data_IF_125994022427
#
_entry.id   IF_125994022427
#
_cell.length_a   1.000
_cell.length_b   1.000
_cell.length_c   1.000
_cell.angle_alpha   90.00
_cell.angle_beta   90.00
_cell.angle_gamma   90.00
#
_symmetry.space_group_name_H-M   'P 1'
#
loop_
_entity.id
_entity.type
_entity.pdbx_description
1 polymer ?
#
# COMPACT_ATOMS: atom_id res chain seq x y z
N UNK A 1 -15.67 -1.17 59.72
CA UNK A 1 -15.97 -2.68 58.50
C UNK A 1 -17.63 -3.28 58.12
N UNK A 2 -18.01 -2.87 56.89
CA UNK A 2 -17.53 -4.51 55.62
C UNK A 2 -16.40 -3.92 54.77
N UNK A 3 -16.01 -5.06 54.12
CA UNK A 3 -15.39 -5.35 52.22
C UNK A 3 -16.45 -5.27 51.88
N UNK A 4 -15.56 -4.15 50.63
CA UNK A 4 -16.59 -4.18 49.08
C UNK A 4 -15.58 -5.42 48.27
N UNK A 5 -16.21 -6.52 47.98
CA UNK A 5 -16.50 -7.03 46.83
C UNK A 5 -17.02 -6.69 45.48
N UNK A 6 -16.18 -5.79 44.83
CA UNK A 6 -16.42 -5.34 43.52
C UNK A 6 -16.07 -5.95 42.59
N UNK A 7 -16.67 -6.83 42.00
CA UNK A 7 -15.61 -7.54 40.95
C UNK A 7 -16.57 -7.18 39.19
N UNK A 8 -15.34 -6.85 38.86
CA UNK A 8 -15.52 -5.96 37.93
C UNK A 8 -15.96 -7.04 36.48
N UNK A 9 -17.43 -6.94 35.72
CA UNK A 9 -17.43 -7.86 34.74
C UNK A 9 -17.08 -6.90 34.06
N UNK A 10 -15.68 -8.33 33.63
CA UNK A 10 -15.22 -7.96 31.89
C UNK A 10 -16.60 -8.04 31.03
N UNK A 11 -16.86 -7.12 30.35
CA UNK A 11 -17.57 -7.06 28.78
C UNK A 11 -16.66 -7.67 27.89
N UNK A 12 -16.81 -8.88 27.67
CA UNK A 12 -16.35 -9.59 26.35
C UNK A 12 -17.35 -9.27 25.16
N UNK A 13 -16.71 -7.47 24.46
CA UNK A 13 -16.90 -7.21 23.33
C UNK A 13 -17.06 -8.26 22.09
N UNK A 14 -18.18 -8.86 21.84
CA UNK A 14 -18.02 -10.05 20.73
C UNK A 14 -18.41 -9.21 19.76
N UNK A 15 -17.35 -9.18 18.99
CA UNK A 15 -17.10 -8.51 17.60
C UNK A 15 -18.13 -9.39 16.71
N UNK A 16 -19.16 -8.77 16.34
CA UNK A 16 -19.97 -9.69 15.01
C UNK A 16 -18.98 -9.49 13.78
N UNK A 17 -18.61 -10.56 13.46
CA UNK A 17 -17.59 -10.78 12.26
C UNK A 17 -19.08 -11.05 11.33
N UNK A 18 -19.29 -10.10 10.32
CA UNK A 18 -20.04 -10.64 9.39
C UNK A 18 -19.76 -12.00 8.41
N UNK A 19 -20.34 -12.99 8.87
CA UNK A 19 -19.88 -14.25 8.47
C UNK A 19 -20.46 -14.26 7.08
N UNK A 20 -19.57 -13.71 5.77
CA UNK A 20 -19.65 -14.14 4.73
C UNK A 20 -18.61 -15.30 4.02
N UNK A 21 -19.58 -16.03 3.49
CA UNK A 21 -18.95 -17.36 2.63
C UNK A 21 -17.41 -17.77 3.01
N UNK A 22 -16.36 -18.50 2.98
CA UNK A 22 -15.11 -18.20 2.36
C UNK A 22 -15.16 -18.72 1.20
N UNK A 23 -14.36 -17.67 0.27
CA UNK A 23 -14.59 -17.65 -1.66
C UNK A 23 -13.94 -19.27 -2.02
N UNK A 24 -13.96 -19.98 -1.16
CA UNK A 24 -13.91 -21.16 -1.87
C UNK A 24 -13.21 -22.28 -0.54
N UNK A 25 -13.88 -23.33 -0.69
CA UNK A 25 -13.24 -24.16 0.75
C UNK A 25 -11.59 -25.16 -0.22
N UNK A 26 -10.56 -24.88 0.43
CA UNK A 26 -9.34 -25.60 0.14
C UNK A 26 -9.47 -27.37 -0.22
N UNK A 27 -9.35 -27.69 -0.87
CA UNK A 27 -9.00 -29.23 -1.97
C UNK A 27 -10.21 -29.94 -2.09
N UNK A 28 -11.02 -29.21 -2.53
CA UNK A 28 -12.32 -29.24 -3.48
C UNK A 28 -11.50 -29.59 -4.78
N UNK A 29 -11.87 -30.20 -5.65
CA UNK A 29 -12.08 -30.24 -7.00
C UNK A 29 -12.60 -29.19 -7.62
N UNK A 30 -12.22 -28.43 -8.50
CA UNK A 30 -12.36 -26.91 -8.94
C UNK A 30 -14.17 -27.64 -10.05
N UNK A 31 -14.85 -27.23 -9.92
CA UNK A 31 -16.14 -26.75 -10.91
C UNK A 31 -15.47 -26.55 -12.44
N UNK A 32 -16.19 -27.51 -13.33
CA UNK A 32 -15.79 -27.01 -14.50
C UNK A 32 -16.16 -25.87 -14.62
N UNK A 33 -17.35 -25.48 -14.48
CA UNK A 33 -18.16 -24.03 -14.86
C UNK A 33 -17.22 -22.93 -13.87
N UNK A 34 -16.65 -23.10 -12.63
CA UNK A 34 -15.76 -22.28 -12.37
C UNK A 34 -14.14 -21.98 -13.06
N UNK A 35 -13.79 -22.96 -13.80
CA UNK A 35 -12.95 -23.36 -14.59
C UNK A 35 -12.99 -22.03 -15.80
N UNK A 36 -14.35 -22.68 -16.56
CA UNK A 36 -14.70 -22.12 -17.59
C UNK A 36 -15.17 -20.70 -17.52
N UNK A 37 -15.27 -20.06 -16.43
CA UNK A 37 -15.57 -18.60 -16.47
C UNK A 37 -14.09 -17.84 -15.74
N UNK A 38 -13.39 -18.01 -15.21
CA UNK A 38 -11.54 -17.68 -15.06
C UNK A 38 -11.62 -17.79 -16.72
N UNK A 39 -11.83 -19.00 -17.32
CA UNK A 39 -11.03 -18.66 -18.74
C UNK A 39 -11.66 -17.58 -19.73
N UNK A 40 -12.98 -17.54 -19.67
CA UNK A 40 -14.09 -16.68 -20.08
C UNK A 40 -12.88 -14.72 -19.65
N UNK A 41 -12.83 -14.84 -18.11
CA UNK A 41 -12.73 -13.35 -17.80
C UNK A 41 -11.38 -13.08 -17.67
N UNK A 42 -10.12 -14.25 -18.15
CA UNK A 42 -8.56 -14.01 -18.71
C UNK A 42 -9.14 -13.58 -20.09
N UNK A 43 -10.11 -14.43 -21.24
CA UNK A 43 -9.87 -13.68 -22.36
C UNK A 43 -10.28 -12.01 -22.60
N UNK A 44 -11.58 -11.70 -21.61
CA UNK A 44 -12.29 -10.60 -21.21
C UNK A 44 -10.99 -9.69 -20.86
N UNK A 45 -10.64 -9.38 -19.94
CA UNK A 45 -9.07 -8.85 -19.52
C UNK A 45 -8.13 -8.65 -20.35
N UNK A 46 -7.92 -9.72 -21.16
CA UNK A 46 -6.92 -9.57 -21.92
C UNK A 46 -7.65 -8.29 -22.93
N UNK A 47 -8.59 -8.89 -24.16
CA UNK A 47 -9.35 -7.97 -24.84
C UNK A 47 -9.66 -6.37 -24.55
N UNK A 48 -10.14 -6.42 -23.31
CA UNK A 48 -10.87 -5.32 -23.10
C UNK A 48 -10.06 -4.38 -22.02
N UNK A 49 -9.14 -4.93 -21.44
CA UNK A 49 -8.52 -4.47 -20.64
C UNK A 49 -6.82 -3.53 -21.11
N UNK A 50 -6.13 -5.04 -22.02
CA UNK A 50 -4.93 -5.01 -22.46
C UNK A 50 -5.17 -4.38 -23.85
N UNK A 51 -6.12 -4.49 -24.63
CA UNK A 51 -6.76 -4.40 -26.06
C UNK A 51 -5.74 -5.88 -27.14
N UNK A 52 -5.90 -6.50 -26.49
CA UNK A 52 -4.96 -7.88 -26.89
C UNK A 52 -6.37 -8.92 -27.17
N UNK A 53 -5.38 -9.87 -28.03
CA UNK A 53 -6.22 -10.85 -28.65
C UNK A 53 -5.63 -11.99 -28.27
N UNK A 54 -6.55 -13.22 -27.18
CA UNK A 54 -5.80 -14.23 -27.01
C UNK A 54 -4.53 -14.70 -27.80
N UNK A 55 -4.76 -14.87 -29.16
CA UNK A 55 -3.76 -15.45 -29.88
C UNK A 55 -2.60 -14.26 -29.90
N UNK A 56 -2.45 -13.37 -29.79
CA UNK A 56 -1.38 -12.68 -29.73
C UNK A 56 -0.83 -12.38 -28.75
N UNK A 57 -1.52 -12.65 -27.10
CA UNK A 57 -0.72 -12.43 -26.10
C UNK A 57 0.38 -12.69 -25.50
N UNK A 58 0.75 -12.16 -24.85
CA UNK A 58 2.59 -12.24 -24.35
C UNK A 58 2.47 -12.85 -23.08
N UNK A 59 2.99 -14.13 -22.71
CA UNK A 59 3.17 -14.46 -21.18
C UNK A 59 2.61 -13.38 -20.28
N UNK A 60 3.90 -11.86 -20.24
CA UNK A 60 3.38 -10.97 -19.54
C UNK A 60 2.12 -11.07 -19.51
N UNK A 61 1.89 -10.53 -20.27
CA UNK A 61 -0.23 -9.97 -20.76
C UNK A 61 -1.07 -10.73 -20.23
N UNK A 62 -1.18 -12.07 -20.13
CA UNK A 62 -1.61 -13.09 -19.71
C UNK A 62 -1.35 -13.29 -18.23
N UNK A 63 -0.30 -13.15 -17.69
CA UNK A 63 0.31 -12.94 -16.33
C UNK A 63 -0.65 -11.73 -15.98
N UNK A 64 -0.47 -10.70 -16.12
CA UNK A 64 -1.16 -9.43 -15.94
C UNK A 64 -2.86 -9.60 -16.35
N UNK A 65 -3.76 -10.16 -16.88
CA UNK A 65 -5.00 -10.29 -17.09
C UNK A 65 -5.14 -11.32 -16.28
N UNK A 66 -4.67 -12.55 -15.43
CA UNK A 66 -4.81 -13.35 -14.45
C UNK A 66 -4.79 -12.67 -13.15
N UNK A 67 -4.37 -11.87 -13.08
CA UNK A 67 -3.73 -10.60 -11.64
C UNK A 67 -4.80 -9.87 -11.60
N UNK A 68 -5.58 -9.22 -12.96
CA UNK A 68 -6.95 -8.73 -13.00
C UNK A 68 -8.00 -9.21 -12.31
N UNK A 69 -8.35 -10.53 -12.98
CA UNK A 69 -9.32 -11.36 -12.92
C UNK A 69 -9.78 -11.89 -11.05
N UNK A 70 -8.13 -11.66 -10.61
CA UNK A 70 -7.88 -12.20 -9.46
C UNK A 70 -8.39 -11.37 -8.25
N UNK A 71 -7.84 -10.20 -8.54
CA UNK A 71 -7.97 -8.67 -7.85
C UNK A 71 -9.35 -8.28 -8.10
N UNK A 72 -9.89 -8.39 -8.71
CA UNK A 72 -11.68 -8.04 -8.97
C UNK A 72 -12.37 -9.03 -7.99
N UNK A 73 -12.41 -9.89 -7.60
CA UNK A 73 -12.92 -10.94 -6.74
C UNK A 73 -12.09 -10.25 -5.26
N UNK A 74 -10.82 -10.21 -5.62
CA UNK A 74 -10.24 -9.71 -3.84
C UNK A 74 -11.13 -8.25 -3.23
N UNK A 75 -11.11 -7.39 -4.39
CA UNK A 75 -11.46 -6.10 -4.19
C UNK A 75 -13.31 -5.94 -4.00
N UNK A 76 -14.05 -6.90 -4.31
CA UNK A 76 -15.20 -7.34 -3.27
C UNK A 76 -15.73 -7.35 -1.88
N UNK A 77 -14.63 -8.49 -1.87
CA UNK A 77 -13.94 -8.81 -0.54
C UNK A 77 -13.88 -7.64 0.57
N UNK A 78 -12.73 -7.01 -0.17
CA UNK A 78 -12.30 -5.52 0.22
C UNK A 78 -12.61 -4.60 0.92
N UNK A 79 -14.05 -4.11 -0.37
CA UNK A 79 -15.05 -3.05 -0.19
C UNK A 79 -16.14 -3.83 1.10
N UNK A 80 -16.11 -4.82 1.25
CA UNK A 80 -17.05 -5.37 2.46
C UNK A 80 -16.61 -5.32 3.76
N UNK A 81 -15.15 -5.74 3.97
CA UNK A 81 -14.31 -5.55 5.13
C UNK A 81 -14.26 -4.07 5.32
N UNK A 82 -14.05 -3.17 4.21
CA UNK A 82 -13.44 -1.96 4.82
C UNK A 82 -15.31 -1.26 5.60
N UNK A 83 -16.41 -1.31 4.86
CA UNK A 83 -17.54 -1.29 5.44
C UNK A 83 -17.69 -1.91 6.59
N UNK A 84 -17.65 -2.98 6.99
CA UNK A 84 -17.84 -3.55 8.10
C UNK A 84 -16.87 -2.82 9.07
N UNK A 85 -15.37 -2.28 8.98
CA UNK A 85 -14.59 -2.06 9.67
C UNK A 85 -14.94 0.00 10.00
N UNK A 86 -15.75 0.04 8.94
CA UNK A 86 -16.06 1.74 9.12
C UNK A 86 -17.40 1.98 9.99
N UNK A 87 -18.28 0.96 9.71
CA UNK A 87 -19.93 0.91 10.45
C UNK A 87 -19.51 0.40 11.78
N UNK A 88 -18.98 0.02 12.24
CA UNK A 88 -18.89 -0.52 13.98
C UNK A 88 -18.89 0.52 14.27
N UNK A 89 -19.48 0.98 15.31
CA UNK A 89 -19.07 1.97 16.39
C UNK A 89 -18.56 0.89 17.53
N UNK A 90 -16.90 1.62 17.59
CA UNK A 90 -15.91 0.96 18.63
C UNK A 90 -14.84 -0.08 17.75
N UNK A 91 -15.08 -0.01 16.67
CA UNK A 91 -14.02 -0.59 16.07
C UNK A 91 -12.30 -0.50 16.27
N UNK A 92 -11.69 -0.97 16.96
CA UNK A 92 -10.40 -0.21 17.42
C UNK A 92 -9.39 -1.16 15.67
N UNK A 93 -8.72 0.01 15.50
CA UNK A 93 -7.77 -0.13 14.14
C UNK A 93 -6.20 -0.44 14.82
N UNK A 94 -5.55 -1.12 13.65
CA UNK A 94 -4.05 -0.77 14.03
C UNK A 94 -3.71 -0.42 13.07
N UNK A 95 -2.73 0.39 12.79
CA UNK A 95 -2.20 1.10 12.03
C UNK A 95 -0.52 0.87 12.26
N UNK A 96 -0.02 -0.10 11.13
CA UNK A 96 1.52 -0.39 11.28
C UNK A 96 2.53 0.28 9.96
N UNK A 97 3.30 1.33 10.54
CA UNK A 97 3.90 2.26 9.88
C UNK A 97 5.69 1.25 9.44
N UNK A 98 5.87 1.49 8.55
CA UNK A 98 7.09 0.52 8.12
C UNK A 98 7.65 1.73 7.08
N UNK A 99 9.37 2.16 7.01
CA UNK A 99 9.79 2.76 5.63
C UNK A 99 9.86 1.37 4.78
N UNK A 100 10.09 0.26 5.27
CA UNK A 100 9.81 -1.35 4.87
C UNK A 100 8.99 -2.29 4.82
N UNK A 101 8.47 -2.45 3.36
CA UNK A 101 7.56 -3.76 2.86
C UNK A 101 8.07 -4.64 2.36
N UNK A 102 8.54 -5.83 2.27
CA UNK A 102 9.05 -7.13 1.75
C UNK A 102 7.75 -8.19 1.56
N UNK A 103 6.91 -7.77 0.52
CA UNK A 103 5.68 -8.46 0.35
C UNK A 103 6.10 -9.60 -0.47
N UNK A 104 7.18 -9.47 -1.19
CA UNK A 104 7.36 -10.49 -2.49
C UNK A 104 6.32 -10.69 -3.38
N UNK A 105 6.37 -11.62 -4.53
CA UNK A 105 5.30 -11.77 -5.56
C UNK A 105 3.68 -12.14 -4.80
N UNK A 106 3.50 -11.57 -5.56
CA UNK A 106 0.94 -11.62 -5.09
C UNK A 106 0.79 -12.52 -5.40
N UNK A 107 1.03 -13.01 -6.39
CA UNK A 107 0.06 -14.03 -7.72
C UNK A 107 -0.19 -15.11 -6.80
N UNK A 108 0.90 -15.82 -6.93
CA UNK A 108 1.25 -16.59 -6.13
C UNK A 108 0.61 -16.87 -4.32
N UNK A 109 0.53 -16.02 -3.23
CA UNK A 109 0.15 -15.34 -2.22
C UNK A 109 -1.08 -15.52 -2.42
N UNK A 110 -1.77 -14.63 -2.99
CA UNK A 110 -3.02 -14.23 -3.87
C UNK A 110 -4.23 -15.64 -3.71
N UNK A 111 -3.31 -16.25 -5.11
CA UNK A 111 -4.06 -17.29 -5.38
C UNK A 111 -4.45 -18.63 -4.08
N UNK A 112 -3.18 -18.79 -3.18
CA UNK A 112 -3.35 -18.95 -1.90
C UNK A 112 -4.67 -19.02 -1.08
N UNK A 113 -4.22 -18.04 -0.83
CA UNK A 113 -5.01 -16.46 0.49
C UNK A 113 -6.70 -17.11 -0.05
N UNK A 114 -6.99 -17.00 -1.14
CA UNK A 114 -8.23 -16.73 -1.82
C UNK A 114 -8.59 -18.11 -2.02
N UNK A 115 -8.29 -19.31 -1.57
CA UNK A 115 -8.57 -20.89 -2.42
C UNK A 115 -8.47 -21.04 -3.84
N UNK A 116 -8.34 -20.45 -4.70
CA UNK A 116 -8.42 -19.94 -6.26
C UNK A 116 -7.19 -20.72 -7.08
N UNK A 117 -6.45 -21.22 -6.41
CA UNK A 117 -5.12 -21.53 -7.01
C UNK A 117 -5.69 -22.72 -8.09
N UNK A 118 -5.95 -23.93 -7.76
CA UNK A 118 -6.52 -24.82 -8.08
C UNK A 118 -7.35 -24.72 -9.14
N UNK A 119 -7.96 -23.66 -9.27
CA UNK A 119 -8.97 -23.03 -10.73
C UNK A 119 -8.69 -22.62 -11.47
N UNK A 120 -7.70 -21.48 -11.34
CA UNK A 120 -6.35 -20.86 -11.60
C UNK A 120 -5.72 -21.45 -12.80
N UNK A 121 -5.05 -22.76 -12.09
CA UNK A 121 -4.17 -23.26 -12.58
C UNK A 121 -4.83 -24.30 -13.88
N UNK A 122 -6.07 -24.83 -13.13
CA UNK A 122 -6.85 -25.66 -14.50
C UNK A 122 -7.17 -24.74 -15.78
N UNK A 123 -7.75 -23.51 -15.60
CA UNK A 123 -8.16 -22.35 -16.44
C UNK A 123 -6.76 -22.17 -17.14
N UNK A 124 -5.62 -22.21 -16.74
CA UNK A 124 -4.24 -21.69 -17.59
C UNK A 124 -3.90 -22.85 -18.23
N UNK A 125 -3.84 -23.80 -17.61
CA UNK A 125 -3.81 -25.54 -18.45
C UNK A 125 -4.37 -25.41 -19.65
N UNK A 126 -5.83 -24.92 -19.22
CA UNK A 126 -6.17 -25.37 -20.50
C UNK A 126 -6.62 -24.20 -21.69
N UNK A 127 -6.24 -23.27 -21.30
CA UNK A 127 -5.50 -21.90 -22.36
C UNK A 127 -4.01 -22.72 -22.93
N UNK A 128 -3.43 -23.25 -22.06
CA UNK A 128 -1.97 -24.13 -22.69
C UNK A 128 -0.77 -22.72 -22.07
N UNK A 129 -1.21 -22.39 -20.70
CA UNK A 129 -0.22 -21.96 -20.02
C UNK A 129 -0.12 -22.44 -18.64
N UNK A 130 1.50 -22.88 -18.49
CA UNK A 130 1.77 -23.56 -17.20
C UNK A 130 1.83 -21.90 -15.68
N UNK A 131 0.88 -22.09 -15.16
CA UNK A 131 0.93 -21.02 -13.39
C UNK A 131 2.30 -20.86 -13.21
N UNK A 132 3.00 -21.89 -12.96
CA UNK A 132 4.32 -21.66 -11.89
C UNK A 132 5.18 -21.23 -13.05
N UNK A 133 5.20 -21.10 -14.49
CA UNK A 133 5.47 -20.50 -15.30
C UNK A 133 5.48 -18.51 -15.93
N UNK A 134 4.24 -18.81 -15.01
CA UNK A 134 2.88 -17.91 -15.30
C UNK A 134 3.90 -16.73 -14.07
N UNK A 135 3.73 -16.94 -13.17
CA UNK A 135 4.64 -16.82 -11.68
C UNK A 135 6.09 -15.78 -11.43
N UNK A 136 6.75 -16.53 -12.62
CA UNK A 136 8.10 -16.02 -12.88
C UNK A 136 7.77 -14.71 -13.73
N UNK A 137 6.60 -14.45 -14.44
CA UNK A 137 6.38 -13.18 -15.06
C UNK A 137 6.70 -12.14 -13.70
N UNK A 138 6.20 -12.13 -12.91
CA UNK A 138 6.08 -10.87 -11.80
C UNK A 138 7.35 -10.17 -11.35
N UNK A 139 7.51 -9.24 -11.32
CA UNK A 139 8.43 -8.38 -10.12
C UNK A 139 8.24 -8.35 -9.07
N UNK A 140 9.01 -9.06 -8.11
CA UNK A 140 9.14 -8.62 -6.71
C UNK A 140 9.11 -7.01 -6.92
N UNK A 141 8.28 -6.58 -5.73
CA UNK A 141 8.01 -5.04 -5.41
C UNK A 141 9.22 -4.99 -4.24
N UNK A 142 10.40 -4.41 -4.50
CA UNK A 142 11.72 -4.64 -4.12
C UNK A 142 11.84 -3.47 -2.59
N UNK A 143 10.58 -3.27 -2.27
CA UNK A 143 10.21 -2.36 -1.05
C UNK A 143 10.93 -2.75 0.55
N UNK A 144 11.51 -3.41 0.83
CA UNK A 144 12.20 -3.86 1.67
C UNK A 144 13.81 -4.70 1.86
N UNK A 145 14.16 -4.81 2.77
CA UNK A 145 15.52 -5.15 2.45
C UNK A 145 15.48 -6.22 2.72
N UNK A 146 15.33 -7.07 4.60
CA UNK A 146 15.54 -7.93 5.19
C UNK A 146 14.62 -8.39 6.14
N UNK A 147 15.03 -8.70 7.63
CA UNK A 147 13.98 -9.02 8.14
C UNK A 147 12.86 -7.76 9.18
N UNK A 148 13.36 -6.42 9.21
CA UNK A 148 11.97 -5.45 9.07
C UNK A 148 11.20 -5.53 8.13
N UNK A 149 11.37 -5.44 6.82
CA UNK A 149 10.24 -5.33 5.80
C UNK A 149 9.52 -6.86 5.85
N UNK A 150 10.12 -8.10 6.12
CA UNK A 150 9.59 -9.09 5.91
C UNK A 150 8.61 -9.00 7.12
N UNK A 151 9.21 -8.97 8.61
CA UNK A 151 8.11 -8.53 9.65
C UNK A 151 7.08 -7.89 9.04
N UNK A 152 7.16 -6.55 8.55
CA UNK A 152 5.99 -5.75 8.31
C UNK A 152 4.74 -6.01 7.37
N UNK A 153 5.43 -7.10 6.46
CA UNK A 153 4.78 -8.15 5.60
C UNK A 153 3.82 -9.01 6.37
N UNK A 154 4.55 -9.57 6.87
CA UNK A 154 3.95 -10.97 7.87
C UNK A 154 3.26 -10.53 8.66
N UNK A 155 3.13 -9.52 9.59
CA UNK A 155 2.46 -8.63 10.45
C UNK A 155 1.10 -8.39 9.93
N UNK A 156 0.88 -8.02 8.38
CA UNK A 156 -0.29 -6.99 7.87
C UNK A 156 -0.71 -8.85 7.43
N UNK A 157 -0.26 -9.93 6.53
CA UNK A 157 -1.03 -11.03 6.44
C UNK A 157 -1.39 -11.58 7.79
N UNK A 158 -0.75 -11.70 8.51
CA UNK A 158 -1.33 -12.34 10.02
C UNK A 158 -2.63 -11.67 10.83
N UNK A 159 -2.48 -10.47 10.92
CA UNK A 159 -3.46 -9.31 10.68
C UNK A 159 -4.55 -9.85 10.03
N UNK A 160 -4.98 -9.89 8.92
CA UNK A 160 -5.41 -10.04 8.15
C UNK A 160 -6.53 -11.30 8.26
N UNK A 161 -5.58 -12.78 8.46
CA UNK A 161 -6.15 -13.96 8.74
C UNK A 161 -6.77 -14.13 9.93
N UNK A 162 -6.57 -13.35 10.95
CA UNK A 162 -6.79 -13.15 12.39
C UNK A 162 -8.46 -12.25 11.99
N UNK A 163 -8.64 -11.83 11.37
CA UNK A 163 -9.68 -10.84 11.55
C UNK A 163 -9.37 -9.70 12.38
N UNK A 164 -8.31 -9.59 12.36
CA UNK A 164 -8.27 -7.97 12.97
C UNK A 164 -8.09 -6.95 11.97
N UNK A 165 -8.68 -5.79 11.96
CA UNK A 165 -8.55 -4.41 11.39
C UNK A 165 -7.53 -3.71 11.48
N UNK A 166 -7.12 -3.86 10.31
CA UNK A 166 -5.21 -3.40 9.98
C UNK A 166 -5.30 -2.31 8.61
N UNK A 167 -4.25 -1.21 8.93
CA UNK A 167 -3.87 -0.55 7.64
C UNK A 167 -2.38 -0.46 8.05
N UNK A 168 -1.31 -1.06 6.80
CA UNK A 168 -0.57 -0.86 6.78
C UNK A 168 0.33 0.97 5.97
N UNK A 169 1.00 1.57 6.23
CA UNK A 169 1.67 2.67 6.13
C UNK A 169 3.31 3.06 5.44
N UNK A 170 3.60 2.93 4.05
CA UNK A 170 4.64 2.95 3.91
C UNK A 170 4.87 4.30 2.94
N UNK A 171 6.51 4.02 1.61
CA UNK A 171 6.51 4.77 0.59
C UNK A 171 6.51 4.01 -0.18
N UNK A 172 5.74 4.44 -1.35
CA UNK A 172 5.58 3.89 -2.70
C UNK A 172 6.75 4.31 -3.49
N UNK A 173 8.39 3.67 -3.48
CA UNK A 173 9.28 3.59 -3.53
C UNK A 173 9.22 3.30 -5.53
N UNK A 174 9.62 4.53 -6.25
CA UNK A 174 9.87 4.20 -7.92
C UNK A 174 10.50 3.06 -7.75
N UNK A 175 11.84 3.05 -7.23
CA UNK A 175 12.81 1.88 -7.76
C UNK A 175 12.79 1.16 -6.34
N UNK A 176 13.19 0.08 -6.41
CA UNK A 176 13.05 -1.15 -5.16
C UNK A 176 14.29 -1.21 -4.87
N UNK A 177 14.72 -1.85 -3.84
CA UNK A 177 16.03 -2.34 -3.39
C UNK A 177 17.28 -2.62 -4.95
N UNK A 178 17.99 -2.45 -5.13
CA UNK A 178 18.97 -2.46 -6.27
C UNK A 178 18.69 -3.69 -6.69
N UNK A 179 18.98 -4.01 -7.99
CA UNK A 179 19.19 -5.51 -8.93
C UNK A 179 20.99 -5.54 -8.70
N UNK A 180 21.20 -6.57 -8.47
CA UNK A 180 22.90 -7.15 -8.36
C UNK A 180 22.92 -7.59 -9.67
N UNK A 181 24.15 -7.38 -10.42
CA UNK A 181 24.67 -7.61 -11.78
C UNK A 181 26.20 -7.88 -11.62
N UNK A 182 26.99 -8.79 -12.50
CA UNK A 182 28.27 -8.78 -12.49
C UNK A 182 28.21 -8.39 -13.69
N UNK A 183 29.70 -7.98 -13.50
CA UNK A 183 30.39 -7.07 -14.66
C UNK A 183 32.47 -7.35 -14.10
N UNK A 184 32.33 -7.79 -15.22
CA UNK A 184 33.97 -8.40 -15.34
C UNK A 184 34.53 -8.95 -13.73
N UNK A 185 33.34 -9.88 -13.40
CA UNK A 185 33.75 -10.64 -12.21
C UNK A 185 33.69 -9.70 -10.54
N UNK A 186 33.19 -8.38 -11.00
CA UNK A 186 32.44 -7.70 -9.69
C UNK A 186 30.93 -7.88 -9.54
N UNK A 187 30.40 -7.79 -8.36
CA UNK A 187 29.14 -6.84 -8.49
C UNK A 187 28.92 -5.85 -8.50
N UNK A 188 27.81 -5.27 -9.07
CA UNK A 188 27.50 -4.27 -9.49
C UNK A 188 26.07 -4.11 -9.05
N UNK A 189 25.62 -2.61 -8.63
CA UNK A 189 24.22 -2.39 -8.65
C UNK A 189 23.73 -1.50 -9.76
N UNK A 190 22.21 -2.17 -9.84
CA UNK A 190 21.31 -1.29 -10.80
C UNK A 190 20.18 -1.03 -9.99
N UNK A 191 19.68 0.13 -11.04
CA UNK A 191 18.48 0.56 -10.52
C UNK A 191 17.33 -0.62 -10.63
N UNK A 192 16.35 -0.74 -9.69
CA UNK A 192 15.15 -2.11 -9.97
C UNK A 192 14.27 -1.31 -9.95
N UNK A 193 13.85 -1.24 -11.50
CA UNK A 193 12.80 -0.54 -12.30
C UNK A 193 11.31 -1.71 -11.99
N UNK A 194 11.00 -1.90 -11.02
CA UNK A 194 9.65 -2.51 -10.98
C UNK A 194 8.75 -2.30 -11.28
N UNK A 195 8.52 -1.07 -11.46
CA UNK A 195 7.26 -0.15 -12.20
C UNK A 195 7.48 0.32 -13.41
N UNK A 196 8.26 -0.64 -14.11
CA UNK A 196 8.65 -0.58 -15.74
C UNK A 196 7.69 -0.86 -16.53
N UNK A 197 6.55 -1.93 -16.01
CA UNK A 197 5.26 -2.32 -16.70
C UNK A 197 3.55 -1.98 -15.71
N UNK A 198 3.61 -1.48 -14.99
CA UNK A 198 2.93 -1.36 -14.43
C UNK A 198 2.92 -2.26 -13.42
N UNK A 199 2.05 -2.34 -12.23
CA UNK A 199 1.51 -2.81 -11.34
C UNK A 199 -0.12 -3.56 -10.88
N UNK A 200 -0.61 -4.41 -11.85
CA UNK A 200 -1.76 -5.10 -11.78
C UNK A 200 -2.91 -5.18 -10.12
N UNK A 201 -1.68 -4.64 -9.11
CA UNK A 201 -2.77 -4.92 -7.35
C UNK A 201 -3.11 -3.46 -7.23
N UNK A 202 -1.84 -3.34 -7.54
CA UNK A 202 -2.26 -1.33 -6.85
C UNK A 202 -3.97 -0.71 -7.20
N UNK A 203 -4.07 0.55 -6.52
CA UNK A 203 -5.05 1.36 -6.90
C UNK A 203 -4.84 2.53 -6.58
N UNK A 204 -4.37 3.13 -7.17
CA UNK A 204 -4.36 4.76 -6.98
C UNK A 204 -5.30 5.30 -6.02
N UNK A 205 -5.42 6.41 -5.35
CA UNK A 205 -6.46 6.85 -4.91
C UNK A 205 -5.74 8.37 -4.92
N UNK A 206 -6.08 9.23 -6.31
CA UNK A 206 -5.22 10.28 -5.86
C UNK A 206 -6.37 11.69 -4.74
N UNK A 207 -7.93 11.02 -4.92
CA UNK A 207 -8.72 12.05 -3.77
C UNK A 207 -8.58 12.05 -2.71
N UNK A 208 -7.11 11.29 -1.89
CA UNK A 208 -6.88 11.00 -0.90
C UNK A 208 -5.48 11.64 -0.98
N UNK A 209 -4.94 12.44 -1.17
CA UNK A 209 -3.73 13.16 -1.85
C UNK A 209 -3.56 14.19 -0.22
N UNK A 210 -2.49 13.42 0.28
CA UNK A 210 -2.13 14.74 1.56
C UNK A 210 -1.09 15.52 0.99
N UNK A 211 -1.02 16.72 1.76
CA UNK A 211 -0.41 17.57 1.50
C UNK A 211 0.57 18.10 3.11
N UNK A 212 1.75 18.16 2.54
CA UNK A 212 3.00 17.96 3.60
C UNK A 212 3.75 19.15 3.48
N UNK A 213 4.33 19.85 4.38
CA UNK A 213 4.85 21.22 4.46
C UNK A 213 6.41 20.92 4.65
N UNK A 214 7.15 21.36 3.91
CA UNK A 214 8.29 20.98 4.35
C UNK A 214 9.34 22.10 4.49
N UNK A 215 10.14 22.06 5.33
CA UNK A 215 11.36 23.02 5.49
C UNK A 215 10.63 24.75 6.33
N UNK A 216 11.07 26.17 5.94
CA UNK A 216 10.62 26.75 6.56
C UNK A 216 10.71 27.44 7.99
N UNK A 217 9.75 28.55 8.41
CA UNK A 217 10.58 28.92 10.11
C UNK A 217 9.24 29.04 10.26
N UNK A 218 8.88 29.19 11.89
CA UNK A 218 7.68 29.68 12.72
C UNK A 218 7.89 30.72 12.93
N UNK A 219 6.94 32.00 12.74
CA UNK A 219 6.83 33.59 13.14
C UNK A 219 6.06 33.16 13.98
N UNK A 220 6.56 34.23 15.10
CA UNK A 220 5.55 34.04 16.10
C UNK A 220 4.42 35.11 16.19
N UNK A 221 3.29 35.09 15.96
CA UNK A 221 2.61 36.07 15.81
C UNK A 221 1.08 36.04 16.50
N UNK A 222 0.44 36.84 17.05
CA UNK A 222 -0.91 37.12 17.77
C UNK A 222 -2.07 37.28 16.93
N UNK A 223 -3.26 37.11 17.08
CA UNK A 223 -4.26 37.38 16.14
C UNK A 223 -4.97 38.55 16.69
N UNK A 224 -5.88 38.60 15.79
CA UNK A 224 -7.12 40.62 16.08
C UNK A 224 -6.99 40.33 17.21
N UNK A 225 -7.19 39.23 18.33
CA UNK A 225 -8.08 39.24 19.73
C UNK A 225 -6.59 38.88 20.55
N UNK A 226 -5.36 38.78 20.46
CA UNK A 226 -4.41 39.17 20.96
C UNK A 226 -3.90 37.30 21.82
N UNK A 227 -4.47 36.28 20.69
CA UNK A 227 -4.30 35.25 21.32
C UNK A 227 -2.90 34.52 20.14
N UNK A 228 -1.92 34.09 20.53
CA UNK A 228 -0.96 33.57 20.44
C UNK A 228 -1.13 32.35 19.27
N UNK A 229 -0.94 33.18 17.74
CA UNK A 229 -1.15 32.35 16.38
C UNK A 229 -0.07 32.28 15.53
N UNK A 230 1.04 31.00 15.82
CA UNK A 230 2.01 30.91 15.65
C UNK A 230 1.60 30.48 13.69
N UNK A 231 2.65 31.14 12.82
CA UNK A 231 2.73 31.13 11.38
C UNK A 231 3.83 30.45 11.10
N UNK A 232 3.54 29.11 9.81
CA UNK A 232 4.58 28.58 9.59
C UNK A 232 4.89 29.40 7.62
N UNK A 233 5.97 30.14 7.44
CA UNK A 233 5.97 30.81 6.60
C UNK A 233 7.70 30.16 6.19
N UNK A 234 7.29 30.15 4.56
CA UNK A 234 8.50 30.05 4.08
C UNK A 234 8.56 28.64 3.86
N UNK A 235 7.50 27.65 4.05
CA UNK A 235 7.41 26.13 3.65
C UNK A 235 7.31 25.84 1.78
N UNK A 236 7.93 24.60 2.01
CA UNK A 236 7.69 24.05 0.78
C UNK A 236 7.15 23.21 0.36
N UNK A 237 5.64 22.78 -0.29
CA UNK A 237 4.53 21.98 -0.65
C UNK A 237 4.75 20.44 -1.17
N UNK A 238 4.75 19.29 -0.82
CA UNK A 238 4.72 18.26 -1.46
C UNK A 238 3.28 17.63 -1.07
N UNK A 239 3.00 16.70 -2.54
CA UNK A 239 2.10 15.59 -2.38
C UNK A 239 1.96 14.60 -1.78
N UNK A 240 1.74 14.07 -1.13
CA UNK A 240 1.59 12.57 -1.13
C UNK A 240 0.26 11.53 -1.76
N UNK A 241 0.77 11.09 -3.12
CA UNK A 241 -0.85 10.26 -3.47
C UNK A 241 -0.41 8.78 -3.15
N UNK A 242 -1.35 8.78 -2.70
CA UNK A 242 -1.76 7.25 -1.79
C UNK A 242 -1.79 6.04 -3.22
N UNK A 243 -1.14 5.01 -2.90
CA UNK A 243 -1.50 3.77 -3.59
C UNK A 243 -2.34 2.16 -2.41
N UNK A 244 -3.17 1.92 -2.64
CA UNK A 244 -3.43 0.98 -2.06
C UNK A 244 -3.01 -0.47 -2.60
N UNK A 245 -2.57 -0.92 -1.97
CA UNK A 245 -2.77 -2.81 -2.25
C UNK A 245 -3.01 -3.48 -1.23
N UNK A 246 -4.47 -4.44 -1.97
CA UNK A 246 -4.88 -5.64 -0.83
C UNK A 246 -4.22 -6.17 0.03
N UNK A 247 -4.64 -6.62 1.13
CA UNK A 247 -3.79 -7.49 1.50
C UNK A 247 -4.66 -8.87 2.40
N UNK A 248 -4.11 -9.82 1.39
CA UNK A 248 -5.61 -10.79 1.90
C UNK A 248 -5.57 -11.82 2.78
N UNK A 249 -6.37 -12.15 3.80
CA UNK A 249 -6.56 -12.91 4.73
C UNK A 249 -6.31 -14.12 3.98
N UNK A 250 -5.60 -15.41 5.00
CA UNK A 250 -5.81 -16.84 4.44
C UNK A 250 -7.00 -17.14 4.90
N UNK A 251 -7.84 -17.66 3.71
CA UNK A 251 -9.27 -18.21 3.77
C UNK A 251 -10.33 -16.82 3.22
N UNK A 252 -9.78 -15.65 2.85
CA UNK A 252 -10.19 -14.49 2.47
C UNK A 252 -11.56 -14.01 3.26
N UNK A 253 -11.29 -14.09 4.59
CA UNK A 253 -12.43 -13.67 4.97
C UNK A 253 -12.19 -11.87 5.26
N UNK A 254 -10.94 -11.60 5.82
CA UNK A 254 -10.83 -10.00 5.96
C UNK A 254 -9.58 -9.70 4.98
N UNK A 255 -9.76 -8.66 4.16
CA UNK A 255 -9.14 -8.03 3.39
C UNK A 255 -8.68 -6.63 4.04
N UNK A 256 -7.17 -6.81 4.52
CA UNK A 256 -6.72 -5.26 4.71
C UNK A 256 -6.32 -4.54 3.58
N UNK A 257 -5.70 -3.46 3.90
CA UNK A 257 -4.59 -3.15 2.75
C UNK A 257 -3.55 -2.55 3.54
N UNK A 258 -2.46 -2.55 2.78
CA UNK A 258 -1.06 -1.38 2.51
C UNK A 258 -1.17 -0.27 1.87
N UNK A 259 -1.37 0.74 2.36
CA UNK A 259 -1.55 2.32 2.05
C UNK A 259 0.58 2.44 1.34
N UNK A 260 0.74 2.96 0.29
CA UNK A 260 2.17 3.12 0.26
C UNK A 260 2.26 4.73 -0.41
N UNK A 261 2.66 5.82 0.27
CA UNK A 261 2.54 7.23 -0.24
C UNK A 261 3.54 7.55 -1.41
N UNK A 262 3.63 7.79 -2.94
CA UNK A 262 3.98 8.36 -4.10
C UNK A 262 4.31 10.16 -3.75
N UNK A 263 5.53 10.71 -3.23
CA UNK A 263 5.65 11.81 -2.76
C UNK A 263 5.86 12.77 -4.49
N UNK A 264 4.92 13.36 -4.97
CA UNK A 264 4.37 14.65 -6.13
C UNK A 264 4.91 15.91 -5.48
N UNK A 265 5.77 16.44 -6.14
CA UNK A 265 5.68 18.40 -6.38
C UNK A 265 3.88 18.64 -6.21
N UNK A 266 3.86 19.83 -5.35
CA UNK A 266 2.43 20.55 -5.21
C UNK A 266 2.10 21.38 -6.50
N UNK A 267 3.57 21.41 -7.44
CA UNK A 267 3.59 22.55 -8.35
C UNK A 267 4.28 21.57 -9.65
N UNK A 268 3.26 21.40 -10.53
CA UNK A 268 4.38 20.22 -11.21
C UNK A 268 4.99 21.15 -12.77
N UNK A 269 5.27 22.20 -12.91
CA UNK A 269 5.69 23.08 -13.83
C UNK A 269 5.36 24.60 -13.47
N UNK A 270 6.98 24.85 -13.18
CA UNK A 270 6.55 26.41 -13.34
C UNK A 270 6.59 27.21 -15.18
N UNK A 271 5.26 27.45 -15.18
CA UNK A 271 4.91 27.54 -16.49
C UNK A 271 5.88 28.80 -17.06
N UNK A 272 5.84 30.10 -15.92
CA UNK A 272 6.80 31.45 -16.27
C UNK A 272 8.24 31.33 -16.74
N UNK A 273 8.91 30.45 -16.02
CA UNK A 273 10.27 30.36 -16.02
C UNK A 273 10.54 29.36 -17.42
N UNK A 274 9.74 28.21 -17.83
CA UNK A 274 9.37 27.40 -18.61
C UNK A 274 9.41 28.30 -20.47
N UNK A 275 8.25 29.22 -20.26
CA UNK A 275 8.01 30.18 -21.01
C UNK A 275 9.48 30.69 -21.43
N UNK A 276 10.28 31.17 -20.25
CA UNK A 276 11.56 31.79 -21.08
C UNK A 276 12.59 31.43 -21.21
N UNK A 277 12.54 29.90 -21.39
CA UNK A 277 13.39 28.94 -22.08
C UNK A 277 14.49 28.34 -20.58
N UNK A 278 13.68 28.55 -19.32
CA UNK A 278 14.48 27.99 -18.30
C UNK A 278 14.07 26.48 -17.89
N UNK A 279 14.24 25.42 -18.97
CA UNK A 279 13.51 24.19 -18.96
C UNK A 279 13.75 23.43 -17.70
N UNK A 280 15.01 22.98 -17.50
CA UNK A 280 15.91 22.48 -16.35
C UNK A 280 15.23 23.22 -15.21
N UNK A 281 15.15 24.56 -14.70
CA UNK A 281 14.70 25.44 -13.53
C UNK A 281 13.07 24.89 -13.34
N UNK A 282 12.78 25.34 -14.33
CA UNK A 282 10.90 25.09 -14.34
C UNK A 282 10.75 23.90 -13.84
N UNK A 283 11.44 22.33 -13.74
CA UNK A 283 10.73 21.14 -13.34
C UNK A 283 11.77 20.68 -11.92
N UNK A 284 12.46 22.28 -11.56
CA UNK A 284 13.38 21.72 -10.23
C UNK A 284 12.37 21.55 -9.06
N UNK A 285 11.59 22.04 -8.79
CA UNK A 285 11.18 21.45 -7.56
C UNK A 285 9.82 20.25 -8.19
N UNK A 286 9.73 20.09 -8.86
CA UNK A 286 9.16 18.66 -9.37
C UNK A 286 9.97 17.54 -8.69
N UNK A 287 11.55 17.59 -9.17
CA UNK A 287 12.41 16.71 -8.95
C UNK A 287 12.64 16.72 -7.87
N UNK A 288 13.00 17.82 -6.83
CA UNK A 288 13.30 17.81 -5.75
C UNK A 288 11.82 17.10 -4.71
N UNK A 289 10.84 17.66 -4.85
CA UNK A 289 9.36 16.31 -4.55
C UNK A 289 9.54 15.40 -4.82
N UNK A 290 9.70 14.88 -6.13
CA UNK A 290 9.91 13.49 -6.43
C UNK A 290 11.03 12.58 -5.63
N UNK A 291 12.13 13.26 -5.53
CA UNK A 291 13.41 12.98 -4.87
C UNK A 291 13.03 11.58 -3.67
N UNK A 292 12.04 12.33 -2.76
CA UNK A 292 11.50 11.77 -1.26
C UNK A 292 10.84 10.15 -1.87
N UNK A 293 10.25 9.84 -2.83
CA UNK A 293 9.71 8.45 -2.85
C UNK A 293 10.86 7.83 -4.19
N UNK A 294 12.04 8.38 -4.28
CA UNK A 294 12.56 7.72 -5.73
C UNK A 294 13.23 6.26 -5.35
N UNK A 295 14.06 6.05 -4.17
CA UNK A 295 14.58 4.96 -3.69
C UNK A 295 14.83 4.69 -2.45
N UNK A 296 14.77 3.35 -1.56
CA UNK A 296 14.51 3.24 -0.07
C UNK A 296 15.78 3.80 0.65
N UNK A 297 17.01 3.49 0.25
CA UNK A 297 18.07 3.64 1.29
C UNK A 297 19.08 4.41 0.38
N UNK A 298 19.01 5.99 0.24
CA UNK A 298 19.83 7.38 -0.55
C UNK A 298 21.38 6.53 0.57
N UNK A 299 22.00 6.85 -0.29
CA UNK A 299 23.25 6.85 0.76
C UNK A 299 23.52 8.37 1.65
N UNK A 300 23.64 8.05 2.96
CA UNK A 300 23.59 8.83 4.11
C UNK A 300 25.07 9.29 4.53
N UNK A 301 25.88 8.47 4.07
CA UNK A 301 27.78 9.30 4.31
C UNK A 301 27.44 10.79 3.97
N UNK A 302 26.87 11.65 3.27
CA UNK A 302 26.39 12.67 3.49
C UNK A 302 25.59 13.59 3.74
N UNK A 303 25.34 14.72 4.73
CA UNK A 303 24.42 15.25 5.29
C UNK A 303 23.26 15.79 3.98
N UNK A 304 23.30 15.98 2.86
CA UNK A 304 22.30 15.64 1.73
C UNK A 304 21.50 14.67 1.83
N UNK A 305 22.33 13.30 2.67
CA UNK A 305 21.57 12.25 1.98
C UNK A 305 20.84 12.21 3.79
N UNK A 306 21.38 12.22 5.05
CA UNK A 306 21.07 12.08 6.15
C UNK A 306 19.89 13.16 5.77
N UNK A 307 19.52 14.38 5.41
CA UNK A 307 18.65 14.70 5.33
C UNK A 307 17.32 14.45 4.25
N UNK A 308 17.32 13.65 3.17
CA UNK A 308 16.69 13.22 2.73
C UNK A 308 16.28 12.41 3.50
N UNK A 309 16.56 11.02 4.12
CA UNK A 309 16.15 10.25 4.51
C UNK A 309 15.19 10.28 6.05
N UNK A 310 15.73 11.66 6.63
CA UNK A 310 14.59 12.45 7.54
C UNK A 310 13.27 12.84 6.93
N UNK A 311 13.77 13.73 5.55
CA UNK A 311 12.35 13.96 4.96
C UNK A 311 11.79 13.02 4.76
N UNK A 312 11.76 11.89 4.30
CA UNK A 312 11.44 10.57 3.81
C UNK A 312 10.50 10.23 4.61
N UNK A 313 11.32 9.76 6.17
CA UNK A 313 10.24 9.53 7.61
C UNK A 313 9.51 10.52 7.45
N UNK A 314 9.57 11.75 7.89
CA UNK A 314 8.71 13.04 8.01
C UNK A 314 7.32 13.20 7.13
N UNK A 315 7.71 12.82 5.51
CA UNK A 315 7.16 12.84 4.95
C UNK A 315 6.02 12.03 5.08
N UNK A 316 5.98 10.52 4.69
CA UNK A 316 5.68 8.95 5.01
C UNK A 316 4.47 9.60 5.98
N UNK A 317 5.31 9.73 7.92
CA UNK A 317 4.27 9.86 8.81
C UNK A 317 3.47 10.96 8.56
N UNK A 318 3.83 12.19 8.37
CA UNK A 318 3.02 13.16 8.31
C UNK A 318 1.84 12.62 7.17
N UNK A 319 1.73 12.24 5.95
CA UNK A 319 0.83 11.59 5.23
C UNK A 319 -0.17 10.43 6.35
N UNK A 320 0.49 9.44 6.43
CA UNK A 320 -0.20 8.86 7.51
C UNK A 320 -0.95 9.25 8.63
N UNK A 321 -0.37 9.75 9.36
CA UNK A 321 -0.92 10.72 10.42
C UNK A 321 -2.54 11.39 9.96
N UNK A 322 -2.44 12.36 8.73
CA UNK A 322 -3.67 12.51 8.37
C UNK A 322 -4.40 12.17 7.67
N UNK A 323 -4.03 10.83 7.26
CA UNK A 323 -5.45 9.80 6.82
C UNK A 323 -6.32 8.94 7.84
N UNK A 324 -4.84 8.88 8.89
CA UNK A 324 -5.82 8.14 10.30
C UNK A 324 -6.70 9.26 10.98
N UNK A 325 -6.51 10.82 11.13
CA UNK A 325 -6.82 11.80 11.67
C UNK A 325 -8.51 11.89 10.47
N UNK A 326 -8.16 11.76 9.66
CA UNK A 326 -9.51 11.95 8.30
C UNK A 326 -10.32 10.81 8.14
N UNK A 327 -9.87 9.60 8.57
CA UNK A 327 -10.55 8.22 8.35
C UNK A 327 -11.44 8.28 10.43
N UNK A 328 -11.14 8.66 11.11
CA UNK A 328 -11.43 8.87 12.27
C UNK A 328 -12.50 10.13 12.47
N UNK A 329 -12.44 11.29 11.83
CA UNK A 329 -13.09 12.33 12.46
C UNK A 329 -14.60 11.76 11.10
N UNK A 330 -14.06 10.72 10.66
CA UNK A 330 -15.91 10.51 9.65
C UNK A 330 -16.77 9.25 10.42
N UNK A 331 -15.85 9.22 11.75
CA UNK A 331 -16.84 8.21 12.55
C UNK A 331 -17.70 9.24 13.43
N UNK A 332 -17.45 9.97 13.13
CA UNK A 332 -18.44 10.99 14.05
C UNK A 332 -18.39 10.81 16.01
N UNK A 333 -17.32 10.02 16.29
CA UNK A 333 -17.09 9.77 17.77
C UNK A 333 -16.02 11.06 18.09
N UNK A 334 -16.17 11.20 19.32
CA UNK A 334 -15.86 11.93 20.32
C UNK A 334 -14.32 12.01 20.05
N UNK A 335 -13.28 12.92 20.43
CA UNK A 335 -12.10 13.15 19.75
C UNK A 335 -11.27 12.27 21.14
N UNK A 336 -12.12 12.25 22.66
CA UNK A 336 -11.36 11.35 23.57
C UNK A 336 -11.07 9.82 23.39
N UNK A 337 -12.16 9.72 22.27
CA UNK A 337 -12.11 7.96 21.80
C UNK A 337 -10.97 7.63 20.95
N UNK A 338 -10.40 8.87 20.76
CA UNK A 338 -9.16 8.63 19.40
C UNK A 338 -8.35 7.80 20.29
N UNK A 339 -7.90 7.51 21.40
CA UNK A 339 -6.48 6.77 21.56
C UNK A 339 -6.83 5.58 22.11
N UNK A 340 -8.59 5.23 22.25
CA UNK A 340 -8.76 4.08 21.98
C UNK A 340 -9.31 3.16 20.83
N UNK A 341 -9.55 3.99 19.81
CA UNK A 341 -9.88 3.19 18.53
C UNK A 341 -8.64 3.51 17.29
N UNK A 342 -7.51 3.92 17.97
CA UNK A 342 -6.27 4.10 16.89
C UNK A 342 -5.13 3.64 17.60
N UNK A 343 -4.76 2.50 16.71
CA UNK A 343 -3.46 1.67 17.58
C UNK A 343 -2.45 2.02 16.43
N UNK A 344 -1.33 3.01 16.81
CA UNK A 344 -0.13 2.98 15.70
C UNK A 344 0.99 1.81 16.70
N UNK A 345 1.77 1.30 15.58
CA UNK A 345 2.61 0.63 15.77
C UNK A 345 3.43 1.27 14.51
N UNK A 346 4.98 2.04 15.13
CA UNK A 346 5.67 2.06 14.19
C UNK A 346 6.90 1.60 14.28
N UNK A 347 7.25 1.13 13.19
CA UNK A 347 8.61 0.01 12.88
C UNK A 347 9.48 0.86 12.20
N UNK A 348 10.52 1.57 12.53
CA UNK A 348 11.56 1.96 12.13
C UNK A 348 13.12 1.48 11.89
N UNK A 349 13.32 2.09 10.77
CA UNK A 349 15.49 1.52 10.95
C UNK A 349 15.82 2.01 11.48
N UNK A 350 16.64 1.64 12.43
CA UNK A 350 17.13 2.22 13.13
C UNK A 350 18.80 1.83 12.87
N UNK A 351 19.86 2.94 12.00
CA UNK A 351 21.13 2.39 12.52
C UNK A 351 21.76 2.25 13.57
#
# INVERSE_FOLDING_TARGET
MPLCTGISKTNQMSTQIVASQPLETQGEVPSDELVAEIKEAIEMELRLTLARHFDNATKREVWTATCLVLRKRIIDRFIETQAAHNEGSGTRRVYYLSLEYLMGRLLNVNLCNTGMRDAVEAALSELGFDLGLLCEEEHDMGLGNGGLGRLAACFLDSMATMDLPAIGYGIHYQFGLFRQEFENGRQVERPDDWLKYGNPWEVVRPQHAQKVSLYGRVEHACDDLGNYSPQWVGSKQVEGIPYDLAIVGYGARTVNFLRLWEAKASEELDLQVFNQGGYVEAVREKAMGESISKVLYPNDETEIGKELRLVQQYFFVACSLQDMIARFRRTDEDWDEFPNKVVVQLNDTHP
#
